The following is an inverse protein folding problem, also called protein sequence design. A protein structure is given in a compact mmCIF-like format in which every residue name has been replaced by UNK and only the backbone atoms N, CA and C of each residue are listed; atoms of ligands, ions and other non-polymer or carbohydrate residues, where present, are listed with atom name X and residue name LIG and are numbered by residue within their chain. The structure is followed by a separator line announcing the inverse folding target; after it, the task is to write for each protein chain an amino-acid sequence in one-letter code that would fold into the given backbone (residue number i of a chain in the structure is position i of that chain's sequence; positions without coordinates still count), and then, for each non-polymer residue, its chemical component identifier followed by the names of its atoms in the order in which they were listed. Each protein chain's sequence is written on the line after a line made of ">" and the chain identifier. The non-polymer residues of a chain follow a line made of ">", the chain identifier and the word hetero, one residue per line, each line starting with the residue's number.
data_IF_142273478803
#
_entry.id   IF_142273478803
#
_cell.length_a   1.000
_cell.length_b   1.000
_cell.length_c   1.000
_cell.angle_alpha   90.00
_cell.angle_beta   90.00
_cell.angle_gamma   90.00
#
_symmetry.space_group_name_H-M   'P 1'
#
loop_
_entity.id
_entity.type
_entity.pdbx_description
1 polymer ?
#
# COMPACT_ATOMS: atom_id res chain seq x y z
N UNK A 1 42.69 28.50 32.41
CA UNK A 1 42.01 28.04 31.39
C UNK A 1 41.77 26.81 31.51
N UNK A 2 42.83 26.26 30.90
CA UNK A 2 43.00 24.98 30.67
C UNK A 2 42.68 23.92 31.88
N UNK A 3 42.76 24.19 32.78
CA UNK A 3 41.82 23.22 33.77
C UNK A 3 40.14 23.00 33.84
N UNK A 4 39.78 24.32 33.61
CA UNK A 4 38.43 23.95 33.13
C UNK A 4 37.91 23.82 31.85
N UNK A 5 38.62 23.85 30.81
CA UNK A 5 38.19 22.84 29.89
C UNK A 5 38.39 21.97 29.75
N UNK A 6 39.21 21.38 30.09
CA UNK A 6 39.43 19.56 30.61
C UNK A 6 38.10 18.95 31.82
N UNK A 7 37.63 19.87 32.76
CA UNK A 7 36.84 19.36 33.65
C UNK A 7 35.22 19.72 32.14
N UNK A 8 35.53 20.65 31.75
CA UNK A 8 34.05 20.39 31.10
C UNK A 8 33.66 19.81 29.81
N UNK A 9 34.88 18.87 29.33
CA UNK A 9 34.89 17.85 28.66
C UNK A 9 34.85 16.87 29.04
N UNK A 10 35.36 16.32 30.31
CA UNK A 10 34.73 15.20 31.30
C UNK A 10 33.58 15.47 31.57
N UNK A 11 33.21 16.26 31.79
CA UNK A 11 31.35 16.62 32.44
C UNK A 11 30.71 15.89 31.20
N UNK A 12 31.27 16.79 30.13
CA UNK A 12 29.99 16.52 28.75
C UNK A 12 30.62 14.93 28.63
N UNK A 13 31.68 14.25 28.30
CA UNK A 13 32.15 12.99 28.13
C UNK A 13 31.07 12.25 28.99
N UNK A 14 30.89 12.63 29.97
CA UNK A 14 30.39 11.14 30.89
C UNK A 14 28.78 11.72 30.98
N UNK A 15 28.63 12.98 30.86
CA UNK A 15 27.09 12.66 30.30
C UNK A 15 26.78 12.66 28.82
N UNK A 16 27.42 12.49 27.99
CA UNK A 16 27.34 11.75 26.83
C UNK A 16 27.80 9.95 26.82
N UNK A 17 28.17 9.63 27.94
CA UNK A 17 28.16 7.96 28.65
C UNK A 17 27.33 7.59 29.03
N UNK A 18 26.45 8.59 29.76
CA UNK A 18 25.31 8.01 30.68
C UNK A 18 23.66 8.07 29.85
N UNK A 19 24.06 8.87 28.87
CA UNK A 19 22.85 9.20 27.98
C UNK A 19 23.08 7.56 26.74
N UNK A 20 24.20 7.23 26.24
CA UNK A 20 24.36 5.98 25.45
C UNK A 20 24.19 4.75 26.27
N UNK A 21 24.66 4.91 27.60
CA UNK A 21 24.13 3.43 28.61
C UNK A 21 22.74 3.45 28.70
N UNK A 22 21.85 4.20 28.69
CA UNK A 22 20.51 4.50 28.96
C UNK A 22 19.92 4.13 28.23
N UNK A 23 20.25 4.80 26.68
CA UNK A 23 19.46 4.09 25.05
C UNK A 23 19.72 2.51 25.19
N UNK A 24 21.07 1.85 25.47
CA UNK A 24 21.88 0.69 25.21
C UNK A 24 21.19 -0.63 26.11
N UNK A 25 20.35 0.19 27.61
CA UNK A 25 19.38 -0.30 28.19
C UNK A 25 18.01 -0.93 27.84
N UNK A 26 17.63 0.52 27.69
CA UNK A 26 15.99 0.79 26.61
C UNK A 26 16.24 -0.42 25.41
N UNK A 27 17.34 -0.10 24.65
CA UNK A 27 17.29 -0.98 23.50
C UNK A 27 17.17 -2.48 23.84
N UNK A 28 18.37 -3.22 24.55
CA UNK A 28 17.77 -4.53 24.72
C UNK A 28 16.56 -5.02 25.46
N UNK A 29 15.93 -3.96 26.58
CA UNK A 29 14.45 -4.53 26.98
C UNK A 29 13.25 -4.13 25.58
N UNK A 30 13.83 -3.66 24.97
CA UNK A 30 12.59 -3.93 23.46
C UNK A 30 12.95 -4.51 22.54
N UNK A 31 14.30 -5.25 22.29
CA UNK A 31 14.70 -6.76 21.88
C UNK A 31 13.94 -7.60 22.75
N UNK A 32 14.31 -7.66 23.69
CA UNK A 32 13.46 -8.65 24.94
C UNK A 32 12.09 -8.84 24.65
N UNK A 33 10.82 -7.50 24.59
CA UNK A 33 9.90 -7.60 23.92
C UNK A 33 9.37 -7.94 23.13
N UNK A 34 10.34 -7.70 22.15
CA UNK A 34 9.83 -7.82 20.28
C UNK A 34 10.26 -9.68 20.47
N UNK A 35 11.32 -10.34 21.00
CA UNK A 35 11.41 -11.89 21.31
C UNK A 35 10.01 -12.83 21.85
N UNK A 36 9.22 -12.18 22.63
CA UNK A 36 7.90 -12.95 23.15
C UNK A 36 6.56 -12.01 22.86
N UNK A 37 6.86 -10.88 22.08
CA UNK A 37 5.34 -10.36 21.32
C UNK A 37 4.25 -11.04 20.95
N UNK A 38 4.93 -11.94 20.16
CA UNK A 38 3.59 -12.58 18.85
C UNK A 38 3.12 -13.38 20.20
N UNK A 39 3.75 -14.31 20.90
CA UNK A 39 3.52 -15.18 22.02
C UNK A 39 2.65 -14.79 23.19
N UNK A 40 3.17 -13.29 23.72
CA UNK A 40 2.66 -12.68 24.78
C UNK A 40 2.18 -11.11 24.44
N UNK A 41 1.41 -11.33 23.64
CA UNK A 41 1.01 -9.24 23.63
C UNK A 41 0.56 -8.44 24.28
N UNK A 42 -0.14 -9.11 25.42
CA UNK A 42 -0.55 -8.42 26.89
C UNK A 42 0.62 -8.03 27.51
N UNK A 43 1.33 -9.26 28.25
CA UNK A 43 2.56 -8.83 28.52
C UNK A 43 3.44 -7.84 27.52
N UNK A 44 3.64 -8.00 26.37
CA UNK A 44 4.38 -7.09 26.02
C UNK A 44 3.75 -5.67 26.11
N UNK A 45 2.46 -5.53 25.83
CA UNK A 45 2.40 -4.11 26.12
C UNK A 45 2.21 -3.31 27.45
N UNK A 46 2.00 -4.22 28.68
CA UNK A 46 2.19 -4.02 29.75
C UNK A 46 3.89 -3.45 29.79
N UNK A 47 4.49 -4.26 29.80
CA UNK A 47 6.04 -3.74 29.80
C UNK A 47 6.08 -2.35 29.15
N UNK A 48 5.99 -2.20 27.55
CA UNK A 48 5.93 -0.95 26.84
C UNK A 48 5.34 0.16 27.33
N UNK A 49 3.88 -0.07 28.02
CA UNK A 49 3.31 1.16 28.96
C UNK A 49 4.20 1.56 30.36
N UNK A 50 5.07 1.03 30.95
CA UNK A 50 5.85 1.30 31.89
C UNK A 50 7.27 2.11 30.76
N UNK A 51 7.35 1.75 29.97
CA UNK A 51 8.22 2.63 28.94
C UNK A 51 8.24 4.03 28.66
N UNK A 52 6.65 4.05 28.04
CA UNK A 52 6.17 5.50 27.88
C UNK A 52 6.33 6.40 28.97
N UNK A 53 5.52 5.97 30.47
CA UNK A 53 5.84 6.62 31.25
C UNK A 53 6.69 7.53 31.89
N UNK A 54 8.11 6.40 31.70
CA UNK A 54 9.41 6.60 31.84
C UNK A 54 9.81 7.48 30.83
N UNK A 55 9.44 7.34 29.52
CA UNK A 55 10.52 8.09 28.37
C UNK A 55 11.38 7.54 27.68
N UNK A 56 11.66 7.41 26.39
CA UNK A 56 12.51 6.42 25.51
C UNK A 56 13.03 7.69 25.13
N UNK A 57 14.57 8.02 25.08
CA UNK A 57 15.06 8.63 24.39
C UNK A 57 16.01 8.04 22.75
N UNK A 58 16.36 8.97 22.64
CA UNK A 58 17.15 8.91 21.49
C UNK A 58 16.53 8.48 20.18
N UNK A 59 16.60 8.54 18.77
CA UNK A 59 15.99 7.90 17.97
C UNK A 59 15.35 7.02 17.83
N UNK A 60 16.63 6.03 17.43
CA UNK A 60 16.36 4.35 17.22
C UNK A 60 15.64 3.73 18.09
N UNK A 61 16.28 4.06 19.33
CA UNK A 61 15.23 3.30 20.63
C UNK A 61 13.41 3.72 20.32
N UNK A 62 13.17 4.92 20.33
CA UNK A 62 11.64 5.53 20.12
C UNK A 62 11.26 5.17 18.98
N UNK A 63 12.20 4.89 17.83
CA UNK A 63 11.50 3.77 16.47
C UNK A 63 10.95 2.98 16.62
N UNK A 64 11.69 2.17 17.80
CA UNK A 64 11.67 0.60 18.16
C UNK A 64 10.79 0.66 18.75
N UNK A 65 10.53 1.72 19.97
CA UNK A 65 9.32 1.70 21.07
C UNK A 65 8.13 1.78 20.24
N UNK A 66 7.89 2.60 19.60
CA UNK A 66 6.91 3.16 18.14
C UNK A 66 6.33 1.75 17.74
N UNK A 67 7.13 1.19 16.88
CA UNK A 67 7.16 0.00 16.28
C UNK A 67 6.27 -0.97 17.03
N UNK A 68 7.27 -1.40 18.29
CA UNK A 68 6.54 -2.47 19.22
C UNK A 68 5.26 -2.11 19.53
N UNK A 69 5.36 -0.87 19.99
CA UNK A 69 3.85 -0.85 20.87
C UNK A 69 2.98 -0.75 19.97
N UNK A 70 2.87 -0.45 18.33
CA UNK A 70 2.53 -0.51 17.63
C UNK A 70 1.70 -2.05 17.34
N UNK A 71 2.84 -3.14 17.40
CA UNK A 71 2.39 -4.27 17.01
C UNK A 71 1.75 -4.57 18.46
N UNK A 72 2.23 -4.47 19.46
CA UNK A 72 0.94 -4.79 20.92
C UNK A 72 0.13 -4.67 20.65
N UNK A 73 -0.27 -3.53 20.91
CA UNK A 73 -1.78 -2.86 20.47
C UNK A 73 -2.49 -3.79 19.22
N UNK A 74 -1.86 -3.64 18.07
CA UNK A 74 -2.67 -4.82 16.70
C UNK A 74 -3.04 -6.32 17.56
N UNK A 75 -1.90 -6.74 18.28
CA UNK A 75 -1.87 -8.21 18.76
C UNK A 75 -2.93 -8.75 20.10
N UNK A 76 -3.33 -7.90 20.57
CA UNK A 76 -4.12 -7.59 21.63
C UNK A 76 -5.08 -6.90 21.30
N UNK A 77 -5.76 -6.58 20.13
CA UNK A 77 -6.87 -6.19 19.62
C UNK A 77 -7.64 -5.12 20.12
N UNK A 78 -6.73 -4.04 20.05
CA UNK A 78 -6.75 -2.75 20.50
C UNK A 78 -6.72 -2.18 19.23
N UNK A 79 -7.62 -1.79 18.36
CA UNK A 79 -7.36 -0.90 17.32
C UNK A 79 -7.46 0.90 17.35
N UNK A 80 -5.95 1.09 17.25
CA UNK A 80 -5.79 2.47 17.06
C UNK A 80 -6.14 3.35 15.40
N UNK A 81 -6.48 4.33 15.54
CA UNK A 81 -6.60 4.79 13.89
C UNK A 81 -5.70 6.22 14.38
N UNK A 82 -5.20 6.66 15.05
CA UNK A 82 -3.92 7.78 15.32
C UNK A 82 -2.58 7.17 14.69
N UNK A 83 -2.40 7.50 13.67
CA UNK A 83 -1.03 7.12 12.92
C UNK A 83 -0.07 7.52 13.67
N UNK A 84 0.16 8.75 14.71
CA UNK A 84 1.23 9.48 14.98
C UNK A 84 2.29 8.84 15.68
N UNK A 85 2.12 7.24 16.27
CA UNK A 85 3.21 6.54 17.28
C UNK A 85 3.96 5.84 15.75
N UNK A 86 3.01 5.01 15.02
CA UNK A 86 3.68 4.19 13.55
C UNK A 86 4.80 5.13 12.87
N UNK A 87 4.25 6.45 12.67
CA UNK A 87 4.83 7.49 12.08
C UNK A 87 6.20 7.79 12.33
N UNK A 88 6.54 7.62 13.52
CA UNK A 88 7.74 7.99 14.49
C UNK A 88 8.50 6.58 13.66
N UNK A 89 8.45 5.12 13.99
CA UNK A 89 9.04 4.12 13.05
C UNK A 89 9.13 4.53 11.69
N UNK A 90 8.01 4.60 11.05
CA UNK A 90 8.16 4.76 9.82
C UNK A 90 8.92 5.68 9.08
N UNK A 91 9.13 7.02 9.53
CA UNK A 91 10.30 8.17 9.28
C UNK A 91 11.54 7.70 9.59
N UNK A 92 12.31 7.16 10.61
CA UNK A 92 13.28 6.18 10.72
C UNK A 92 13.62 4.76 9.46
N UNK A 93 12.90 3.58 10.02
CA UNK A 93 13.40 2.87 9.43
C UNK A 93 13.09 2.90 7.85
N UNK A 94 12.28 3.50 7.01
CA UNK A 94 12.24 3.87 5.61
C UNK A 94 13.81 4.28 5.46
N UNK A 95 14.56 4.53 6.10
CA UNK A 95 16.39 5.05 5.71
C UNK A 95 17.47 4.48 6.71
N UNK A 96 16.81 3.46 7.82
CA UNK A 96 18.11 3.13 8.49
C UNK A 96 17.36 1.57 9.28
N UNK A 97 16.00 1.02 8.81
CA UNK A 97 15.98 0.10 9.07
C UNK A 97 16.28 -1.27 8.23
N UNK A 98 16.43 -2.42 8.52
CA UNK A 98 16.01 -3.72 7.53
C UNK A 98 15.11 -3.85 6.84
N UNK A 99 14.77 -4.72 6.18
CA UNK A 99 14.29 -4.85 5.10
C UNK A 99 12.55 -5.72 6.21
N UNK A 100 12.90 -6.15 7.13
CA UNK A 100 11.92 -6.71 7.71
C UNK A 100 11.37 -5.22 8.90
N UNK A 101 12.25 -4.51 9.34
CA UNK A 101 11.72 -3.56 10.00
C UNK A 101 10.44 -2.44 9.03
N UNK A 102 11.15 -2.18 7.64
CA UNK A 102 10.60 -1.42 6.95
C UNK A 102 9.45 -2.28 6.53
N UNK A 103 9.02 -3.29 6.26
CA UNK A 103 8.25 -4.32 6.48
C UNK A 103 7.04 -3.43 7.41
N UNK A 104 7.62 -4.50 8.75
CA UNK A 104 6.24 -4.05 9.79
C UNK A 104 5.81 -2.94 9.58
N UNK A 105 7.08 -1.86 10.07
CA UNK A 105 6.64 -0.11 10.50
C UNK A 105 5.46 -0.28 9.11
N UNK A 106 5.70 -0.17 7.68
CA UNK A 106 4.79 -0.14 6.75
C UNK A 106 3.32 -0.52 6.75
N UNK A 107 3.73 -1.83 7.16
CA UNK A 107 2.31 -3.04 7.62
C UNK A 107 1.44 -2.36 8.51
N UNK A 108 1.94 -2.08 9.62
CA UNK A 108 1.25 -1.36 10.91
C UNK A 108 0.73 -0.19 10.68
N UNK A 109 1.46 0.67 9.79
CA UNK A 109 1.12 1.86 9.21
C UNK A 109 -0.60 1.70 8.77
N UNK A 110 -0.24 0.56 7.26
CA UNK A 110 -1.29 0.02 6.97
C UNK A 110 -2.65 -0.55 7.72
N UNK A 111 -2.27 -1.28 9.12
CA UNK A 111 -3.66 -1.80 9.38
C UNK A 111 -3.99 -0.59 10.09
N UNK A 112 -3.42 0.48 10.69
CA UNK A 112 -3.84 2.16 11.52
C UNK A 112 -5.08 2.47 10.59
N UNK A 113 -4.43 2.57 9.28
CA UNK A 113 -5.01 3.23 8.16
C UNK A 113 -6.84 2.02 8.35
N UNK A 114 -6.52 0.87 7.67
CA UNK A 114 -7.29 -0.06 7.70
C UNK A 114 -8.84 0.54 8.99
N UNK A 115 -8.15 0.53 10.08
CA UNK A 115 -8.77 0.72 11.56
C UNK A 115 -9.74 1.95 11.08
N UNK A 116 -9.16 3.10 10.63
CA UNK A 116 -10.06 4.32 10.58
C UNK A 116 -10.73 4.28 8.96
N UNK A 117 -10.68 3.17 8.63
CA UNK A 117 -11.65 2.96 7.07
C UNK A 117 -10.75 3.53 6.02
N UNK A 118 -9.96 3.86 6.06
CA UNK A 118 -8.89 4.62 4.66
C UNK A 118 -8.35 3.45 4.33
N UNK A 119 -8.93 2.27 3.46
CA UNK A 119 -8.21 1.60 2.73
C UNK A 119 -7.22 1.77 1.55
N UNK A 120 -7.38 3.18 1.19
CA UNK A 120 -6.52 3.71 0.18
C UNK A 120 -4.89 3.58 0.62
N UNK A 121 -5.20 4.66 1.31
CA UNK A 121 -3.83 5.28 2.43
C UNK A 121 -3.17 3.68 3.27
N UNK A 122 -4.31 2.73 3.88
CA UNK A 122 -3.69 1.31 3.84
C UNK A 122 -3.15 0.22 2.51
N UNK A 123 -3.77 0.47 1.38
CA UNK A 123 -3.15 -0.14 0.60
C UNK A 123 -1.80 0.70 0.04
N UNK A 124 -1.76 1.36 -0.06
CA UNK A 124 -0.34 2.73 -0.04
C UNK A 124 0.74 2.25 0.57
N UNK A 125 0.54 2.45 2.19
CA UNK A 125 1.30 1.79 2.90
C UNK A 125 1.65 0.18 2.38
N UNK A 126 1.12 -0.86 2.03
CA UNK A 126 1.05 -2.16 2.00
C UNK A 126 1.90 -2.38 0.64
N UNK A 127 1.50 -1.50 -0.19
CA UNK A 127 2.66 -1.46 -1.41
C UNK A 127 3.74 -0.97 -1.46
N UNK A 128 3.82 0.07 -0.45
CA UNK A 128 5.45 0.44 0.38
C UNK A 128 6.14 -1.11 1.01
N UNK A 129 5.57 -1.62 1.94
CA UNK A 129 5.64 -2.69 2.29
C UNK A 129 5.95 -3.60 1.74
N UNK A 130 5.44 -4.06 0.77
CA UNK A 130 5.71 -5.02 -0.48
C UNK A 130 6.75 -4.52 -1.11
N UNK A 131 7.13 -3.29 -1.42
CA UNK A 131 8.80 -2.85 -2.24
C UNK A 131 9.61 -3.14 -1.51
N UNK A 132 9.43 -2.24 -0.06
CA UNK A 132 10.67 -2.96 0.40
C UNK A 132 10.92 -3.87 1.23
N UNK A 133 10.11 -5.00 1.11
CA UNK A 133 10.17 -6.39 1.34
C UNK A 133 11.35 -6.92 0.84
N UNK A 134 12.08 -7.61 1.21
CA UNK A 134 12.87 -8.40 0.75
C UNK A 134 12.59 -9.85 -0.16
N UNK A 135 12.89 -10.68 -0.60
CA UNK A 135 12.62 -11.92 -1.25
C UNK A 135 12.15 -13.00 -0.20
N UNK A 136 12.42 -12.79 0.65
CA UNK A 136 12.01 -13.70 1.81
C UNK A 136 10.52 -14.15 2.31
N UNK A 137 10.41 -15.18 2.14
CA UNK A 137 9.11 -15.85 2.77
C UNK A 137 8.70 -16.42 3.97
N UNK A 138 8.51 -15.06 4.75
CA UNK A 138 8.33 -15.74 5.62
C UNK A 138 6.44 -15.26 6.86
N UNK A 139 6.31 -14.96 7.91
CA UNK A 139 4.87 -14.94 8.46
C UNK A 139 4.60 -13.21 8.19
N UNK A 140 5.40 -11.89 8.06
CA UNK A 140 5.30 -10.82 8.25
C UNK A 140 4.97 -10.97 6.60
N UNK A 141 5.37 -11.39 5.81
CA UNK A 141 5.00 -10.93 4.40
C UNK A 141 3.60 -11.80 4.24
N UNK A 142 3.43 -13.27 4.79
CA UNK A 142 2.26 -13.64 4.70
C UNK A 142 1.22 -12.65 5.36
N UNK A 143 1.43 -12.26 6.07
CA UNK A 143 0.47 -10.86 6.80
C UNK A 143 0.17 -9.74 5.81
N UNK A 144 0.78 -9.35 5.23
CA UNK A 144 1.11 -8.39 4.14
C UNK A 144 -0.26 -8.91 3.09
N UNK A 145 0.66 -9.62 2.36
CA UNK A 145 -0.15 -10.35 1.53
C UNK A 145 -1.73 -10.68 1.39
N UNK A 146 -1.79 -11.34 2.50
CA UNK A 146 -3.40 -11.31 3.32
C UNK A 146 -4.22 -10.26 3.79
N UNK A 147 -3.32 -8.93 4.06
CA UNK A 147 -4.28 -7.98 4.23
C UNK A 147 -4.76 -7.09 2.93
N UNK A 148 -3.67 -7.08 1.87
CA UNK A 148 -4.05 -6.76 0.76
C UNK A 148 -5.43 -7.58 -0.52
N UNK A 149 -4.90 -8.93 0.31
CA UNK A 149 -6.16 -10.19 -0.43
C UNK A 149 -7.86 -9.50 0.33
N UNK A 150 -7.59 -9.37 1.86
CA UNK A 150 -8.38 -8.84 2.01
C UNK A 150 -9.51 -7.21 1.66
N UNK A 151 -8.86 -6.43 1.19
CA UNK A 151 -8.97 -4.98 0.88
C UNK A 151 -9.72 -5.04 -0.36
N UNK A 152 -8.83 -5.91 -1.25
CA UNK A 152 -9.72 -6.86 -3.18
C UNK A 152 -10.40 -7.35 -3.16
N UNK A 153 -11.00 -8.24 -2.14
CA UNK A 153 -12.24 -8.21 -1.30
C UNK A 153 -13.06 -7.39 -1.30
N UNK A 154 -13.00 -6.52 -0.44
CA UNK A 154 -13.54 -5.54 0.07
C UNK A 154 -14.41 -4.18 -1.65
N UNK A 155 -13.67 -4.59 -2.41
CA UNK A 155 -13.96 -3.78 -3.94
C UNK A 155 -14.46 -4.83 -5.18
N UNK A 156 -14.77 -6.25 -4.26
CA UNK A 156 -14.93 -7.00 -5.50
C UNK A 156 -13.66 -7.61 -6.44
N UNK A 157 -12.69 -6.86 -6.32
CA UNK A 157 -11.54 -7.52 -7.26
C UNK A 157 -10.99 -9.12 -6.74
N UNK A 158 -11.73 -10.06 -6.80
CA UNK A 158 -11.90 -11.55 -6.66
C UNK A 158 -10.60 -12.19 -7.09
N UNK A 159 -9.89 -11.48 -8.71
CA UNK A 159 -8.67 -11.98 -9.00
C UNK A 159 -7.36 -11.61 -8.64
N UNK A 160 -7.66 -10.38 -8.14
CA UNK A 160 -6.31 -9.79 -6.84
C UNK A 160 -6.45 -10.28 -5.49
N UNK A 161 -7.86 -10.58 -4.90
CA UNK A 161 -7.63 -11.22 -3.72
C UNK A 161 -7.10 -12.55 -3.92
N UNK A 162 -7.63 -13.42 -4.92
CA UNK A 162 -7.13 -14.86 -4.84
C UNK A 162 -5.53 -14.93 -5.22
N UNK A 163 -5.22 -14.16 -6.01
CA UNK A 163 -3.99 -13.98 -6.34
C UNK A 163 -2.69 -13.34 -4.92
N UNK A 164 -3.63 -12.34 -4.56
CA UNK A 164 -2.57 -11.99 -2.94
C UNK A 164 -2.55 -12.97 -2.01
N UNK A 165 -3.90 -13.56 -1.66
CA UNK A 165 -4.10 -14.80 -0.84
C UNK A 165 -3.33 -16.00 -1.29
N UNK A 166 -3.09 -16.39 -2.56
CA UNK A 166 -2.12 -17.11 -2.83
C UNK A 166 -0.32 -17.14 -2.52
N UNK A 167 -0.04 -15.90 -2.51
CA UNK A 167 1.12 -15.44 -2.34
C UNK A 167 1.26 -15.66 -0.28
N UNK A 168 0.18 -15.08 0.26
CA UNK A 168 0.25 -15.38 1.68
C UNK A 168 0.24 -17.00 1.92
N UNK A 169 -0.47 -17.43 1.18
CA UNK A 169 -0.33 -19.55 1.63
C UNK A 169 0.80 -19.65 1.46
N UNK A 170 1.30 -19.29 0.67
CA UNK A 170 2.98 -19.68 0.14
C UNK A 170 3.79 -19.34 0.89
N UNK A 171 3.84 -18.14 1.88
CA UNK A 171 4.64 -17.12 3.19
C UNK A 171 4.49 -18.20 4.16
N UNK A 172 3.03 -18.55 4.54
CA UNK A 172 2.40 -19.38 5.62
C UNK A 172 3.52 -20.72 5.66
N UNK A 173 3.28 -21.38 4.98
CA UNK A 173 3.33 -22.89 4.25
C UNK A 173 5.42 -23.03 4.09
N UNK A 174 5.62 -21.90 3.94
CA UNK A 174 7.42 -21.77 3.99
C UNK A 174 8.00 -21.57 5.36
N UNK A 175 6.90 -20.26 6.18
CA UNK A 175 7.58 -20.44 7.25
C UNK A 175 6.98 -21.36 8.48
N UNK A 176 6.25 -22.68 8.03
CA UNK A 176 6.03 -23.53 9.28
C UNK A 176 4.58 -23.10 9.43
N UNK A 177 3.71 -21.73 9.55
CA UNK A 177 3.08 -21.55 11.05
C UNK A 177 1.76 -22.13 9.90
N UNK A 178 1.03 -23.15 10.26
CA UNK A 178 0.24 -24.06 10.35
C UNK A 178 -1.18 -22.97 10.28
N UNK A 179 -1.28 -22.57 11.53
CA UNK A 179 -2.70 -21.49 11.75
C UNK A 179 -2.89 -20.71 10.64
N UNK A 180 -1.88 -20.27 10.47
CA UNK A 180 -2.30 -18.87 9.27
C UNK A 180 -1.96 -19.60 8.20
N UNK A 181 -1.36 -20.54 7.62
CA UNK A 181 -1.89 -21.24 6.62
C UNK A 181 -2.84 -22.01 6.25
N UNK A 182 -3.38 -22.56 7.48
CA UNK A 182 -4.82 -22.93 7.48
C UNK A 182 -5.66 -21.95 7.27
N UNK A 183 -5.81 -20.79 8.02
CA UNK A 183 -6.57 -19.50 8.12
C UNK A 183 -6.60 -19.04 6.10
N UNK A 184 -5.33 -18.91 5.67
CA UNK A 184 -5.50 -18.46 3.95
C UNK A 184 -6.08 -19.01 3.04
N UNK A 185 -6.13 -20.57 3.52
CA UNK A 185 -7.34 -21.73 3.17
C UNK A 185 -8.71 -21.76 3.16
N UNK A 186 -8.68 -21.82 4.35
CA UNK A 186 -9.90 -20.99 4.61
C UNK A 186 -10.94 -20.15 4.03
N UNK A 187 -10.33 -19.07 3.99
CA UNK A 187 -10.32 -17.77 2.81
C UNK A 187 -10.45 -18.12 1.55
N UNK A 188 -9.61 -19.08 1.06
CA UNK A 188 -9.68 -19.57 -0.09
C UNK A 188 -10.64 -20.24 -0.69
N UNK A 189 -11.34 -21.08 0.29
CA UNK A 189 -12.49 -22.06 0.38
C UNK A 189 -14.16 -21.14 0.38
N UNK A 190 -14.09 -20.10 1.28
CA UNK A 190 -14.84 -18.91 1.03
C UNK A 190 -15.02 -18.36 -0.39
N UNK A 191 -14.04 -18.18 -0.72
CA UNK A 191 -13.89 -17.26 -2.12
C UNK A 191 -14.58 -18.13 -3.06
N UNK A 192 -13.80 -19.34 -3.58
CA UNK A 192 -14.56 -20.22 -4.33
C UNK A 192 -16.25 -20.72 -4.29
N UNK A 193 -16.63 -21.10 -3.04
CA UNK A 193 -17.42 -21.02 -2.40
C UNK A 193 -18.54 -20.01 -2.71
N UNK A 194 -18.36 -18.62 -2.62
CA UNK A 194 -18.67 -17.42 -3.13
C UNK A 194 -18.88 -17.38 -4.39
N UNK A 195 -18.18 -17.98 -5.10
CA UNK A 195 -18.17 -18.17 -6.73
C UNK A 195 -18.79 -19.21 -7.38
N UNK A 196 -19.08 -20.09 -6.78
CA UNK A 196 -20.23 -21.24 -6.64
C UNK A 196 -19.40 -22.90 -7.11
N UNK A 197 -17.53 -22.52 -7.01
CA UNK A 197 -16.71 -22.95 -6.81
C UNK A 197 -16.64 -24.24 -6.48
N UNK A 198 -17.50 -25.12 -5.62
CA UNK A 198 -18.16 -25.90 -4.76
C UNK A 198 -16.74 -26.89 -4.38
N UNK A 199 -15.65 -27.20 -5.95
CA UNK A 199 -15.26 -28.58 -5.50
C UNK A 199 -13.72 -27.90 -5.14
N UNK A 200 -13.31 -26.99 -5.46
CA UNK A 200 -12.12 -26.02 -5.45
C UNK A 200 -12.26 -25.75 -3.72
N UNK A 201 -13.71 -25.29 -3.38
CA UNK A 201 -14.23 -25.37 -1.91
C UNK A 201 -13.66 -25.83 -0.72
N UNK A 202 -14.32 -26.97 -1.20
CA UNK A 202 -14.61 -28.36 -0.96
C UNK A 202 -12.59 -28.84 -1.19
N UNK A 203 -11.47 -28.56 -1.87
CA UNK A 203 -10.47 -29.10 -1.70
C UNK A 203 -9.42 -28.13 -0.97
N UNK A 204 -9.54 -27.46 -0.90
CA UNK A 204 -9.29 -26.27 0.55
C UNK A 204 -9.36 -26.65 1.75
N UNK A 205 -10.78 -27.02 1.70
CA UNK A 205 -11.18 -27.74 3.10
C UNK A 205 -10.33 -28.93 3.75
N UNK A 206 -10.27 -29.63 2.84
CA UNK A 206 -9.49 -31.09 2.75
C UNK A 206 -8.25 -30.97 3.05
N UNK A 207 -7.48 -29.84 2.28
CA UNK A 207 -5.99 -29.43 3.07
C UNK A 207 -5.88 -29.20 4.27
N UNK A 208 -7.25 -28.41 5.07
CA UNK A 208 -7.45 -27.52 6.23
C UNK A 208 -7.48 -29.03 6.98
N UNK A 209 -7.96 -29.93 7.02
CA UNK A 209 -8.53 -30.82 7.84
C UNK A 209 -7.70 -31.68 8.05
N UNK A 210 -6.55 -31.89 7.43
CA UNK A 210 -5.13 -32.40 7.64
C UNK A 210 -4.48 -32.05 8.62
N UNK A 211 -4.66 -30.71 9.21
CA UNK A 211 -4.17 -29.71 9.92
C UNK A 211 -4.58 -29.32 11.40
N UNK A 212 -6.17 -30.23 11.36
CA UNK A 212 -6.86 -29.81 12.82
C UNK A 212 -5.82 -30.01 13.83
N UNK A 213 -5.74 -31.19 13.96
CA UNK A 213 -4.71 -31.40 15.32
C UNK A 213 -3.56 -29.69 15.40
N UNK A 214 -3.14 -29.63 14.73
CA UNK A 214 -2.13 -28.24 14.66
C UNK A 214 -2.38 -26.66 15.02
N UNK A 215 -4.02 -26.64 14.30
CA UNK A 215 -4.22 -25.13 14.54
C UNK A 215 -5.02 -24.67 15.50
N UNK A 216 -5.31 -23.51 15.85
CA UNK A 216 -6.28 -22.91 16.65
C UNK A 216 -7.83 -23.12 16.76
N UNK A 217 -8.56 -23.40 17.89
CA UNK A 217 -9.47 -23.62 18.18
C UNK A 217 -10.56 -22.91 16.93
N UNK A 218 -10.06 -21.50 17.11
CA UNK A 218 -10.67 -20.27 16.27
C UNK A 218 -10.77 -21.11 14.42
N UNK A 219 -9.94 -21.65 14.21
CA UNK A 219 -9.64 -21.87 12.73
C UNK A 219 -10.22 -23.18 12.63
N UNK A 220 -10.34 -24.24 13.63
CA UNK A 220 -10.82 -25.53 13.43
C UNK A 220 -12.52 -25.36 13.34
N UNK A 221 -13.27 -24.18 14.42
CA UNK A 221 -14.23 -23.83 14.46
C UNK A 221 -14.63 -23.24 12.56
N UNK A 222 -14.05 -22.34 12.54
CA UNK A 222 -14.34 -22.12 11.25
C UNK A 222 -14.15 -23.12 9.98
N UNK A 223 -13.48 -24.26 9.99
CA UNK A 223 -13.12 -25.58 9.19
C UNK A 223 -14.96 -26.15 9.42
N UNK A 224 -15.28 -26.08 10.52
CA UNK A 224 -16.66 -27.46 10.52
C UNK A 224 -17.47 -26.25 10.07
N UNK A 225 -18.28 -25.01 10.53
CA UNK A 225 -18.53 -24.19 10.05
C UNK A 225 -19.33 -24.22 8.18
N UNK A 226 -18.04 -24.10 7.63
CA UNK A 226 -17.60 -23.72 6.32
C UNK A 226 -18.04 -25.32 5.75
N UNK A 227 -17.49 -26.59 6.64
CA UNK A 227 -17.46 -28.08 5.99
C UNK A 227 -19.46 -28.31 5.94
N UNK A 228 -19.63 -28.03 7.21
CA UNK A 228 -20.99 -27.90 7.21
C UNK A 228 -22.39 -27.62 6.93
N UNK A 229 -21.83 -26.07 6.22
CA UNK A 229 -22.46 -25.27 4.78
C UNK A 229 -22.38 -25.87 3.99
N UNK A 230 -21.30 -26.38 3.38
CA UNK A 230 -21.21 -27.14 2.22
C UNK A 230 -22.31 -28.20 1.91
N UNK A 231 -22.23 -29.25 2.80
CA UNK A 231 -22.59 -30.48 3.28
C UNK A 231 -24.16 -29.82 3.53
N UNK A 232 -24.75 -29.15 3.73
CA UNK A 232 -26.24 -28.69 3.62
C UNK A 232 -26.57 -28.49 2.61
N UNK A 233 -25.80 -27.54 1.82
CA UNK A 233 -26.27 -26.83 -0.06
C UNK A 233 -26.24 -27.66 -1.02
N UNK A 234 -25.11 -29.00 -0.37
CA UNK A 234 -25.09 -30.48 -1.42
C UNK A 234 -26.59 -31.27 -1.10
N UNK A 235 -26.76 -31.18 0.35
CA UNK A 235 -28.22 -31.84 0.31
C UNK A 235 -27.54 -33.18 1.32
N UNK A 236 -26.26 -33.41 1.61
CA UNK A 236 -25.57 -34.52 2.13
C UNK A 236 -25.80 -34.51 3.76
N UNK A 237 -27.32 -34.40 3.96
CA UNK A 237 -27.67 -34.94 5.48
C UNK A 237 -26.76 -36.00 6.31
N UNK A 238 -26.55 -36.91 5.55
CA UNK A 238 -25.68 -37.30 6.45
C UNK A 238 -24.22 -37.39 6.65
N UNK A 239 -23.80 -36.97 6.00
CA UNK A 239 -22.48 -36.40 6.13
C UNK A 239 -22.70 -35.15 7.02
N UNK A 240 -23.35 -34.11 6.68
CA UNK A 240 -23.30 -33.40 7.34
C UNK A 240 -23.87 -33.62 8.89
N UNK A 241 -24.94 -34.34 9.56
CA UNK A 241 -25.14 -34.90 10.63
C UNK A 241 -23.59 -35.65 11.19
N UNK A 242 -22.80 -36.53 10.57
CA UNK A 242 -21.37 -36.74 11.13
C UNK A 242 -20.69 -35.74 11.32
N UNK A 243 -20.24 -34.62 10.60
CA UNK A 243 -19.45 -33.95 10.86
C UNK A 243 -20.08 -32.89 12.02
N UNK A 244 -21.44 -32.46 12.12
CA UNK A 244 -22.13 -31.83 13.12
C UNK A 244 -21.49 -32.66 14.66
N UNK A 245 -21.88 -34.36 14.27
CA UNK A 245 -21.12 -34.41 16.32
C UNK A 245 -19.90 -34.47 16.01
N UNK A 246 -19.07 -34.78 15.09
CA UNK A 246 -17.84 -33.88 14.71
C UNK A 246 -17.43 -33.02 15.60
N UNK A 247 -18.08 -31.88 15.28
CA UNK A 247 -17.64 -30.70 15.31
C UNK A 247 -17.90 -30.17 17.25
N UNK A 248 -19.14 -30.99 17.37
CA UNK A 248 -19.45 -30.76 19.26
C UNK A 248 -18.61 -31.88 20.15
N UNK A 249 -17.99 -33.07 19.18
CA UNK A 249 -17.40 -33.68 20.18
C UNK A 249 -16.17 -33.05 20.11
N UNK A 250 -14.94 -32.07 19.44
CA UNK A 250 -13.68 -31.57 19.28
C UNK A 250 -13.52 -30.26 19.61
N UNK A 251 -14.87 -29.71 19.64
CA UNK A 251 -14.93 -27.99 20.55
C UNK A 251 -15.28 -27.71 21.99
N UNK A 252 -14.65 -27.46 22.54
CA UNK A 252 -15.57 -26.56 23.65
C UNK A 252 -16.49 -25.55 24.02
N UNK A 253 -17.85 -26.03 24.56
CA UNK A 253 -18.86 -25.47 24.39
C UNK A 253 -18.99 -23.95 24.35
N UNK A 254 -17.85 -23.20 24.84
CA UNK A 254 -17.92 -21.82 25.05
C UNK A 254 -16.96 -21.09 23.58
N UNK A 255 -16.79 -22.23 22.99
CA UNK A 255 -16.45 -21.90 21.21
C UNK A 255 -16.97 -22.43 20.14
N UNK A 256 -18.47 -23.15 20.64
CA UNK A 256 -19.13 -23.44 19.81
C UNK A 256 -20.44 -22.66 19.16
N UNK A 257 -20.71 -22.65 18.10
CA UNK A 257 -21.65 -21.79 17.18
C UNK A 257 -22.60 -22.14 17.11
N UNK A 258 -23.09 -22.12 18.44
CA UNK A 258 -24.66 -22.30 18.81
C UNK A 258 -26.03 -21.80 17.90
N UNK A 259 -26.13 -20.86 16.91
CA UNK A 259 -27.06 -21.09 16.12
C UNK A 259 -26.51 -21.70 14.64
N UNK A 260 -25.47 -21.89 14.53
CA UNK A 260 -24.87 -22.81 12.89
C UNK A 260 -25.41 -24.22 13.78
N UNK A 261 -25.28 -24.74 14.98
CA UNK A 261 -26.05 -25.91 15.29
C UNK A 261 -27.42 -25.59 15.09
N UNK A 262 -28.02 -25.28 15.64
CA UNK A 262 -29.10 -25.12 15.59
C UNK A 262 -29.87 -25.14 13.98
N UNK A 263 -29.45 -24.01 13.52
CA UNK A 263 -30.10 -24.11 12.17
C UNK A 263 -29.83 -25.57 11.31
N UNK A 264 -28.56 -26.13 11.63
CA UNK A 264 -28.43 -27.40 11.34
C UNK A 264 -29.14 -28.81 12.12
N UNK A 265 -29.62 -28.64 12.67
CA UNK A 265 -30.68 -29.63 13.52
C UNK A 265 -32.08 -29.09 13.17
N UNK A 266 -31.94 -27.79 12.65
CA UNK A 266 -33.29 -27.79 12.04
C UNK A 266 -33.92 -28.21 10.65
N UNK A 267 -32.66 -28.21 10.38
CA UNK A 267 -32.48 -28.74 8.63
C UNK A 267 -32.38 -30.18 8.39
N UNK A 268 -31.98 -30.79 9.63
CA UNK A 268 -31.70 -32.71 9.64
C UNK A 268 -33.43 -32.80 10.63
N UNK A 269 -34.26 -32.30 10.33
CA UNK A 269 -35.46 -32.08 11.64
C UNK A 269 -34.97 -32.67 12.63
N UNK A 270 -34.22 -32.66 13.58
CA UNK A 270 -33.94 -32.50 14.73
C UNK A 270 -34.31 -31.39 15.18
N UNK A 271 -35.65 -31.55 15.56
CA UNK A 271 -36.06 -29.83 16.08
C UNK A 271 -35.82 -29.77 17.77
N UNK A 272 -36.14 -30.94 18.93
CA UNK A 272 -35.61 -31.01 20.18
C UNK A 272 -34.25 -30.50 20.07
N UNK A 273 -33.88 -30.65 19.74
CA UNK A 273 -32.03 -30.34 19.68
C UNK A 273 -31.48 -29.01 18.72
N UNK A 274 -32.27 -28.64 18.47
CA UNK A 274 -31.99 -27.43 17.74
C UNK A 274 -32.94 -26.67 18.80
N UNK A 275 -33.80 -26.76 19.60
CA UNK A 275 -33.88 -26.06 20.41
C UNK A 275 -33.24 -25.76 22.07
N UNK A 276 -32.68 -27.05 22.43
CA UNK A 276 -31.47 -26.73 22.55
C UNK A 276 -30.34 -26.47 22.76
N UNK A 277 -29.63 -26.07 21.69
CA UNK A 277 -29.17 -25.40 20.75
C UNK A 277 -29.13 -23.72 20.90
N UNK A 278 -30.51 -23.51 20.70
CA UNK A 278 -30.77 -22.18 20.92
C UNK A 278 -30.61 -21.85 22.27
N UNK A 279 -31.08 -22.87 23.29
CA UNK A 279 -30.96 -22.31 24.66
C UNK A 279 -30.02 -22.26 25.60
N UNK A 280 -28.71 -22.76 24.87
CA UNK A 280 -27.29 -22.54 24.97
C UNK A 280 -26.48 -21.38 24.40
N UNK A 281 -27.20 -20.93 22.86
CA UNK A 281 -26.95 -19.66 22.66
C UNK A 281 -27.23 -18.81 23.53
N UNK A 282 -28.37 -18.44 24.25
CA UNK A 282 -28.95 -17.26 25.23
C UNK A 282 -28.85 -17.63 26.12
N UNK A 283 -28.52 -18.87 27.32
CA UNK A 283 -27.25 -18.39 28.18
C UNK A 283 -26.00 -18.32 28.29
N UNK A 284 -25.45 -18.33 26.86
CA UNK A 284 -23.92 -17.43 26.98
C UNK A 284 -24.09 -15.75 26.28
N UNK A 285 -25.37 -15.61 25.68
CA UNK A 285 -25.55 -13.69 25.37
C UNK A 285 -26.72 -13.55 25.56
N UNK A 286 -26.84 -13.07 26.58
CA UNK A 286 -27.85 -12.35 27.75
C UNK A 286 -28.74 -11.35 26.47
N UNK A 287 -27.81 -11.13 25.80
CA UNK A 287 -28.15 -9.43 24.72
C UNK A 287 -28.87 -10.28 23.57
N UNK A 288 -28.82 -11.75 23.20
CA UNK A 288 -29.30 -12.40 21.83
C UNK A 288 -30.45 -11.62 21.61
N UNK A 289 -31.40 -10.97 22.18
CA UNK A 289 -32.80 -10.71 21.27
C UNK A 289 -32.64 -9.48 20.84
N UNK A 290 -31.10 -8.38 20.54
CA UNK A 290 -30.62 -7.38 19.73
C UNK A 290 -29.86 -8.13 18.71
N UNK A 291 -29.54 -9.14 18.67
CA UNK A 291 -29.13 -10.08 17.04
C UNK A 291 -29.54 -10.59 16.35
N UNK A 292 -29.53 -10.15 14.99
CA UNK A 292 -30.36 -10.35 13.89
C UNK A 292 -30.25 -11.72 13.25
N UNK A 293 -29.12 -12.54 13.92
CA UNK A 293 -28.30 -13.45 13.51
C UNK A 293 -29.10 -15.32 14.60
N UNK A 294 -30.08 -14.49 16.02
CA UNK A 294 -30.87 -15.47 16.62
C UNK A 294 -31.88 -15.40 16.09
N UNK A 295 -32.70 -14.37 15.60
CA UNK A 295 -34.32 -13.89 15.22
C UNK A 295 -34.21 -14.80 13.85
N UNK A 296 -33.04 -14.66 13.05
CA UNK A 296 -33.46 -15.75 11.61
C UNK A 296 -33.61 -17.25 11.80
N UNK A 297 -32.38 -17.73 12.80
CA UNK A 297 -32.56 -19.04 13.57
C UNK A 297 -33.76 -19.43 14.14
N UNK A 298 -34.33 -19.06 14.97
CA UNK A 298 -35.19 -18.66 15.80
C UNK A 298 -36.33 -19.05 14.75
N UNK A 299 -36.54 -18.07 13.40
CA UNK A 299 -37.86 -17.89 12.57
C UNK A 299 -37.74 -19.23 11.96
N UNK A 300 -36.41 -19.66 11.27
CA UNK A 300 -36.57 -21.32 10.97
C UNK A 300 -36.88 -22.42 11.49
N UNK A 301 -36.48 -22.42 12.87
CA UNK A 301 -37.19 -23.67 13.69
C UNK A 301 -38.78 -23.60 13.75
N UNK A 302 -39.08 -22.07 14.16
CA UNK A 302 -40.69 -21.99 14.53
C UNK A 302 -41.30 -22.07 13.14
N UNK A 303 -41.03 -21.66 11.79
CA UNK A 303 -41.68 -22.27 10.73
C UNK A 303 -41.63 -23.55 10.78
N UNK A 304 -40.82 -24.42 11.10
CA UNK A 304 -40.59 -26.04 10.68
C UNK A 304 -41.13 -26.58 11.49
N UNK A 305 -41.73 -25.73 13.04
CA UNK A 305 -42.53 -26.65 14.09
C UNK A 305 -43.82 -26.20 13.50
N UNK A 306 -44.47 -25.53 12.65
CA UNK A 306 -45.34 -24.89 12.37
C UNK A 306 -46.00 -23.75 13.35
N UNK A 307 -45.18 -23.17 13.81
CA UNK A 307 -45.56 -22.10 15.01
C UNK A 307 -45.49 -20.56 14.10
N UNK A 308 -46.65 -20.42 13.16
CA UNK A 308 -46.24 -19.05 11.94
C UNK A 308 -46.50 -17.80 12.95
N UNK A 309 -47.06 -18.10 13.87
CA UNK A 309 -46.79 -16.92 15.41
C UNK A 309 -45.92 -15.98 14.91
N UNK A 310 -45.16 -17.43 15.67
CA UNK A 310 -43.63 -17.24 16.72
C UNK A 310 -42.60 -16.94 15.50
N UNK A 311 -42.85 -17.69 14.60
CA UNK A 311 -41.94 -17.65 13.29
C UNK A 311 -41.93 -16.11 12.74
N UNK A 312 -43.72 -15.38 12.88
CA UNK A 312 -43.50 -14.14 11.79
C UNK A 312 -42.93 -12.94 12.95
N UNK A 313 -42.94 -13.09 14.42
CA UNK A 313 -42.47 -12.10 15.23
C UNK A 313 -41.17 -12.40 15.04
N UNK A 314 -40.38 -13.33 15.13
CA UNK A 314 -39.11 -13.55 14.67
C UNK A 314 -38.47 -12.86 13.38
N UNK A 315 -38.94 -13.68 12.53
CA UNK A 315 -39.06 -12.30 11.04
C UNK A 315 -38.98 -11.16 11.10
N UNK A 316 -39.75 -10.31 12.19
CA UNK A 316 -40.37 -9.15 12.13
C UNK A 316 -39.00 -8.57 13.17
N UNK A 317 -38.53 -8.90 14.02
CA UNK A 317 -37.61 -8.40 14.90
C UNK A 317 -35.90 -8.68 13.94
N UNK A 318 -35.74 -9.53 13.53
CA UNK A 318 -35.05 -9.62 12.59
C UNK A 318 -34.75 -8.92 11.58
N UNK A 319 -36.00 -8.53 10.86
CA UNK A 319 -36.07 -7.12 9.49
C UNK A 319 -35.70 -6.24 10.01
N UNK A 320 -36.29 -5.62 11.17
CA UNK A 320 -35.50 -4.25 11.95
C UNK A 320 -34.28 -4.17 12.32
N UNK A 321 -34.34 -5.27 12.76
CA UNK A 321 -32.44 -5.38 13.24
C UNK A 321 -31.35 -5.63 12.09
N UNK A 322 -31.68 -6.33 11.05
CA UNK A 322 -31.29 -6.07 9.45
C UNK A 322 -31.46 -4.92 9.22
N UNK A 323 -32.46 -4.17 8.87
CA UNK A 323 -32.08 -2.91 8.30
C UNK A 323 -31.51 -2.02 8.93
N UNK A 324 -31.38 -1.58 10.06
CA UNK A 324 -30.07 -0.86 10.62
C UNK A 324 -28.96 -1.15 10.56
N UNK A 325 -28.18 -2.79 10.56
CA UNK A 325 -27.15 -3.00 10.56
C UNK A 325 -26.86 -2.39 8.86
N UNK A 326 -27.66 -2.70 7.85
CA UNK A 326 -27.80 -2.43 6.26
C UNK A 326 -27.80 -1.06 5.87
N UNK A 327 -27.91 -0.01 6.63
CA UNK A 327 -27.46 1.34 6.73
C UNK A 327 -26.59 1.56 6.88
N UNK A 328 -25.99 0.96 8.70
CA UNK A 328 -24.61 1.05 8.85
C UNK A 328 -23.40 0.69 7.98
N UNK A 329 -23.64 -0.55 7.06
CA UNK A 329 -22.43 -1.14 5.81
C UNK A 329 -22.58 -0.29 4.92
N UNK A 330 -24.39 0.19 4.62
CA UNK A 330 -24.36 0.66 3.01
C UNK A 330 -23.22 2.21 3.26
N UNK A 331 -23.39 3.20 4.77
CA UNK A 331 -22.55 4.44 4.82
C UNK A 331 -21.04 3.96 4.86
N UNK A 332 -21.02 2.65 5.32
CA UNK A 332 -19.33 2.80 5.36
C UNK A 332 -19.22 2.21 3.93
N UNK A 333 -19.82 1.39 3.09
CA UNK A 333 -19.42 1.21 1.35
C UNK A 333 -19.84 2.55 0.69
N UNK A 334 -20.64 3.64 0.96
CA UNK A 334 -20.56 4.64 0.47
C UNK A 334 -19.16 5.64 0.18
N UNK A 335 -18.83 6.07 1.44
CA UNK A 335 -17.56 6.54 1.70
C UNK A 335 -16.69 5.71 0.67
N UNK A 336 -16.07 4.44 0.75
CA UNK A 336 -15.38 4.10 0.16
C UNK A 336 -15.08 3.79 -1.87
N UNK A 337 -16.18 3.75 -1.79
CA UNK A 337 -16.68 3.95 -3.22
C UNK A 337 -16.61 5.47 -3.42
N UNK A 338 -17.00 6.23 -2.99
CA UNK A 338 -16.87 7.82 -3.16
C UNK A 338 -15.45 8.21 -3.22
N UNK A 339 -14.55 8.08 -2.35
CA UNK A 339 -12.99 8.33 -2.51
C UNK A 339 -12.57 7.14 -3.45
N UNK A 340 -12.52 5.95 -3.96
CA UNK A 340 -12.21 5.60 -5.04
C UNK A 340 -12.62 6.17 -5.99
N UNK A 341 -13.65 6.61 -6.55
CA UNK A 341 -14.45 7.50 -7.67
C UNK A 341 -13.58 8.47 -7.40
N UNK A 342 -13.24 9.70 -6.68
CA UNK A 342 -12.62 10.97 -6.46
C UNK A 342 -11.00 10.38 -6.70
N UNK A 343 -10.51 9.58 -6.43
CA UNK A 343 -9.06 9.43 -7.15
C UNK A 343 -9.05 8.64 -8.54
N UNK A 344 -9.86 8.01 -9.28
CA UNK A 344 -9.88 7.71 -10.51
C UNK A 344 -10.14 9.09 -11.68
N UNK A 345 -11.09 10.09 -11.00
CA UNK A 345 -11.05 10.80 -11.55
C UNK A 345 -9.72 12.12 -11.27
N UNK A 346 -8.80 11.59 -10.56
CA UNK A 346 -7.38 12.55 -9.58
C UNK A 346 -6.61 11.80 -10.35
N UNK A 347 -6.28 10.74 -11.10
CA UNK A 347 -5.25 9.94 -11.64
C UNK A 347 -5.82 10.19 -13.09
N UNK A 348 -6.99 10.29 -13.49
CA UNK A 348 -7.47 10.59 -15.37
C UNK A 348 -7.12 12.42 -15.39
N UNK A 349 -7.21 13.12 -14.26
CA UNK A 349 -6.49 14.36 -14.57
C UNK A 349 -5.33 14.84 -14.47
N UNK A 350 -4.63 14.02 -13.67
CA UNK A 350 -2.49 13.89 -13.40
C UNK A 350 -2.57 13.66 -15.17
N UNK A 351 -3.08 12.77 -15.63
CA UNK A 351 -2.42 12.03 -16.67
C UNK A 351 -3.08 12.72 -17.81
N UNK A 352 -3.79 13.92 -17.78
CA UNK A 352 -4.28 14.59 -18.56
C UNK A 352 -3.59 15.40 -19.12
N UNK A 353 -3.21 15.72 -17.63
CA UNK A 353 -2.19 17.34 -17.51
C UNK A 353 -0.45 16.41 -17.69
N UNK A 354 -0.18 15.94 -18.03
CA UNK A 354 0.71 15.30 -18.11
C UNK A 354 1.12 14.78 -19.57
N UNK A 355 -0.16 14.34 -20.29
CA UNK A 355 0.36 14.24 -21.43
C UNK A 355 -0.08 15.83 -22.56
N UNK A 356 -0.74 16.76 -21.68
CA UNK A 356 -0.35 18.10 -22.23
C UNK A 356 0.71 18.67 -22.11
N UNK A 357 1.55 18.90 -20.71
CA UNK A 357 2.78 19.54 -20.49
C UNK A 357 3.43 18.71 -21.42
N UNK A 358 3.79 17.03 -21.90
CA UNK A 358 4.51 16.55 -22.75
C UNK A 358 4.47 16.84 -24.39
N UNK A 359 3.26 17.41 -24.90
CA UNK A 359 3.05 17.74 -26.31
C UNK A 359 3.04 19.20 -26.59
N UNK A 360 2.97 19.99 -25.09
CA UNK A 360 3.50 21.58 -25.08
C UNK A 360 4.99 21.95 -25.33
N UNK A 361 5.91 20.72 -24.44
CA UNK A 361 7.05 20.66 -24.53
C UNK A 361 7.47 19.93 -25.83
N UNK A 362 7.10 18.89 -26.56
CA UNK A 362 7.58 18.58 -27.86
C UNK A 362 7.63 19.83 -28.79
N UNK A 363 5.96 20.33 -28.81
CA UNK A 363 5.97 21.66 -29.44
C UNK A 363 6.83 22.92 -29.87
N UNK A 364 7.30 22.99 -28.07
CA UNK A 364 8.29 24.31 -27.87
C UNK A 364 9.52 23.69 -28.66
N UNK A 365 9.69 22.59 -28.28
CA UNK A 365 11.51 22.27 -28.97
C UNK A 365 11.84 22.41 -30.61
N UNK A 366 10.38 21.91 -31.22
CA UNK A 366 10.29 21.58 -32.72
C UNK A 366 10.18 23.86 -33.34
N UNK A 367 9.56 24.14 -32.25
CA UNK A 367 9.67 25.83 -32.78
C UNK A 367 11.43 26.74 -32.28
N UNK A 368 11.95 26.26 -31.34
CA UNK A 368 13.34 26.78 -30.95
C UNK A 368 13.66 25.76 -31.83
N UNK A 369 14.28 24.64 -32.72
CA UNK A 369 15.05 24.46 -33.85
C UNK A 369 14.41 24.50 -34.56
N UNK A 370 13.04 25.09 -34.94
CA UNK A 370 12.98 25.93 -36.45
C UNK A 370 13.52 26.91 -36.25
N UNK A 371 13.09 27.90 -35.39
CA UNK A 371 13.68 29.27 -35.16
C UNK A 371 15.09 29.31 -35.26
N UNK A 372 15.95 28.18 -34.37
CA UNK A 372 17.43 28.40 -34.84
C UNK A 372 17.98 27.70 -35.96
N UNK A 373 17.44 26.96 -37.06
CA UNK A 373 17.34 26.46 -38.63
C UNK A 373 16.99 27.87 -39.50
N UNK A 374 15.99 28.71 -38.83
CA UNK A 374 16.04 30.22 -39.56
C UNK A 374 16.97 31.04 -39.58
N UNK A 375 17.29 31.52 -38.19
CA UNK A 375 18.66 32.01 -38.09
C UNK A 375 19.60 31.67 -38.67
N UNK A 376 20.29 30.19 -38.69
CA UNK A 376 21.11 29.63 -38.85
C UNK A 376 21.23 30.04 -40.45
N UNK A 377 20.09 29.66 -41.47
CA UNK A 377 19.53 30.14 -43.10
C UNK A 377 20.38 31.71 -43.00
N UNK A 378 19.88 32.49 -42.53
CA UNK A 378 19.90 33.76 -42.76
C UNK A 378 21.38 34.49 -42.40
N UNK A 379 21.68 33.67 -41.32
CA UNK A 379 23.42 34.08 -41.08
C UNK A 379 24.03 33.77 -42.11
N UNK A 380 23.81 32.71 -42.72
CA UNK A 380 24.74 31.91 -43.67
C UNK A 380 24.74 32.82 -45.25
N UNK A 381 22.90 33.29 -44.92
CA UNK A 381 23.21 34.45 -46.74
C UNK A 381 23.76 35.49 -46.61
N UNK A 382 23.57 36.17 -45.13
CA UNK A 382 24.40 37.31 -44.46
C UNK A 382 25.87 37.39 -44.50
N UNK A 383 26.51 36.14 -44.42
CA UNK A 383 27.74 35.81 -44.43
C UNK A 383 27.85 35.73 -46.22
N UNK A 384 27.32 35.11 -47.29
CA UNK A 384 27.40 34.94 -48.38
C UNK A 384 27.28 36.43 -48.88
N UNK A 385 26.75 37.39 -48.62
CA UNK A 385 26.59 38.71 -49.12
C UNK A 385 28.34 39.71 -48.42
N UNK A 386 27.99 39.28 -47.29
CA UNK A 386 29.64 39.70 -46.80
C UNK A 386 30.66 39.66 -47.90
N UNK A 387 30.78 38.36 -47.77
CA UNK A 387 31.80 37.70 -48.14
C UNK A 387 31.94 38.34 -50.12
N UNK A 388 30.59 38.22 -50.85
CA UNK A 388 30.71 38.61 -52.41
C UNK A 388 30.70 40.15 -52.13
N UNK A 389 30.56 41.01 -51.18
CA UNK A 389 30.39 42.51 -51.13
C UNK A 389 32.41 42.55 -51.02
N UNK A 390 33.34 41.65 -50.37
CA UNK A 390 34.80 41.95 -49.63
C UNK A 390 35.22 41.97 -50.57
N UNK A 391 34.41 40.64 -51.50
CA UNK A 391 35.89 40.53 -53.06
C UNK A 391 35.45 41.85 -54.37
N UNK A 392 34.28 42.28 -53.81
CA UNK A 392 34.28 43.71 -55.19
C UNK A 392 34.68 44.71 -54.71
N UNK A 393 34.66 45.13 -53.50
CA UNK A 393 35.72 45.88 -52.99
C UNK A 393 37.07 45.90 -53.16
N UNK A 394 38.11 44.71 -53.28
CA UNK A 394 38.95 43.91 -53.72
C UNK A 394 39.46 44.35 -54.98
N UNK A 395 38.60 43.90 -55.71
CA UNK A 395 38.43 44.34 -57.21
C UNK A 395 38.72 45.52 -57.66
N UNK A 396 37.99 46.24 -57.12
CA UNK A 396 37.36 48.19 -57.54
C UNK A 396 39.13 48.95 -56.64
N UNK A 397 39.46 47.99 -55.67
CA UNK A 397 40.87 48.66 -55.07
C UNK A 397 41.86 48.08 -56.09
N UNK A 398 41.96 47.01 -56.75
CA UNK A 398 42.73 46.23 -58.05
C UNK A 398 42.94 46.91 -59.03
N UNK A 399 41.90 47.77 -59.61
CA UNK A 399 41.48 48.40 -60.48
C UNK A 399 41.66 49.78 -60.07
N UNK A 400 41.44 50.39 -58.88
CA UNK A 400 41.88 51.69 -58.93
C UNK A 400 43.67 51.97 -58.67
N UNK A 401 44.42 50.74 -58.01
CA UNK A 401 46.04 50.61 -57.87
C UNK A 401 46.36 50.72 -59.63
N UNK A 402 45.65 50.12 -60.49
CA UNK A 402 46.39 49.63 -61.87
C UNK A 402 45.99 51.03 -62.60
N UNK A 403 44.85 51.85 -62.19
CA UNK A 403 44.65 53.15 -62.85
C UNK A 403 45.66 53.76 -62.64
N UNK A 404 46.15 54.31 -61.33
CA UNK A 404 46.85 55.05 -60.35
C UNK A 404 48.06 54.89 -61.01
N UNK A 405 48.42 53.59 -61.36
CA UNK A 405 49.86 53.42 -62.21
C UNK A 405 49.92 53.51 -63.76
N UNK A 406 48.55 53.85 -64.28
CA UNK A 406 48.47 54.08 -65.50
C UNK A 406 48.67 55.58 -65.84
N UNK A 407 48.12 56.22 -64.63
CA UNK A 407 48.26 57.74 -64.72
C UNK A 407 49.61 58.51 -64.32
N UNK A 408 49.98 57.64 -63.40
CA UNK A 408 51.33 57.72 -63.29
C UNK A 408 52.05 57.80 -64.06
N UNK A 409 52.21 57.01 -65.25
CA UNK A 409 53.09 55.89 -66.05
C UNK A 409 52.92 57.58 -66.97
N UNK A 410 51.75 57.90 -67.26
CA UNK A 410 51.28 58.88 -68.43
C UNK A 410 51.24 60.16 -68.09
N UNK A 411 51.66 60.53 -66.53
CA UNK A 411 52.15 61.75 -66.34
C UNK A 411 53.69 61.99 -66.01
N UNK A 412 54.61 60.61 -66.21
CA UNK A 412 55.81 60.67 -66.31
C UNK A 412 56.05 60.67 -67.77
N UNK A 413 55.72 59.90 -68.63
CA UNK A 413 55.51 60.28 -70.69
C UNK A 413 55.39 61.60 -71.07
N UNK A 414 54.01 62.30 -70.38
CA UNK A 414 53.83 63.89 -70.29
C UNK A 414 54.49 64.80 -69.80
N UNK A 415 55.86 64.58 -68.83
CA UNK A 415 56.50 65.01 -68.20
C UNK A 415 58.38 65.00 -69.02
N UNK A 416 58.21 64.00 -69.28
CA UNK A 416 59.10 63.41 -70.51
C UNK A 416 59.23 64.07 -71.98
N UNK A 417 57.81 64.50 -72.36
CA UNK A 417 57.40 65.08 -73.79
C UNK A 417 56.46 66.35 -73.21
N UNK A 418 56.77 67.65 -72.81
CA UNK A 418 56.49 68.29 -72.55
C UNK A 418 55.86 69.29 -74.04
N UNK A 419 54.51 69.49 -74.15
CA UNK A 419 53.98 70.33 -75.49
C UNK A 419 54.43 71.87 -75.68
N UNK A 420 54.75 71.43 -77.11
CA UNK A 420 55.49 72.77 -77.41
C UNK A 420 54.66 74.04 -77.25
N UNK A 421 55.47 75.05 -76.78
CA UNK A 421 55.04 76.48 -77.05
C UNK A 421 55.79 77.45 -77.43
N UNK A 422 55.83 77.76 -78.24
CA UNK A 422 56.34 78.84 -78.51
C UNK A 422 56.50 80.02 -78.11
N UNK A 423 57.98 80.73 -77.86
CA UNK A 423 58.70 81.76 -78.79
C UNK A 423 59.62 82.37 -78.26
N UNK A 424 61.20 82.01 -78.93
CA UNK A 424 62.04 82.79 -79.07
C UNK A 424 62.92 83.19 -80.52
N UNK A 425 61.92 83.89 -81.20
CA UNK A 425 62.43 84.00 -82.46
C UNK A 425 63.53 85.24 -81.77
N UNK A 426 64.63 85.51 -81.98
CA UNK A 426 65.46 86.21 -82.95
C UNK A 426 67.23 86.41 -82.91
N UNK A 427 68.09 86.37 -83.98
CA UNK A 427 69.16 86.84 -84.35
C UNK A 427 69.64 86.44 -85.75
N UNK A 428 69.43 87.24 -86.84
CA UNK A 428 69.50 86.80 -88.18
C UNK A 428 71.71 86.92 -88.29
N UNK A 429 71.50 85.78 -89.42
CA UNK A 429 72.06 85.95 -90.79
C UNK A 429 72.22 84.60 -91.40
#
# INVERSE_FOLDING_TARGET
>A
MKRYIIAAITILAFAAGMVSCTDRKVIRQLNDVGSYINEHPDSALSVLDSLSTTGVQGREANAKFALLYSMALDKSYIDVTDDSLINIAVDWYRRHGTADERLKSYYYQGRIYQNAGDNEAAMESFVRAETASGNEKNTAKGLLYNAMSVIYIQIFDFVNAESYNAKAKECYLHAGDADKYAGAMLFSSDLHYAQDEYSEAIACLDSVKTLLDSISTTRKNAYYIQSMRIKKDQGDRAGLSDELNRYLSSTGAENISWLDVADYYTYLGEYEMSESALQQYRELHTEYKDEPAYHIVAYTLNASLGDYRAALDDYINYSLLSDSLSLVIAEQDTGFIQERYEKELQMEKERNTREFVTLVSVFSVILLSGTAYILRLRLRQSRREKEALAAEVSRYKENYSRLKQERDELSETLSSNPPVDRQCKTVLN
#
